data_IF_113559248766
#
_entry.id   IF_113559248766
#
_cell.length_a   1.000
_cell.length_b   1.000
_cell.length_c   1.000
_cell.angle_alpha   90.00
_cell.angle_beta   90.00
_cell.angle_gamma   90.00
#
_symmetry.space_group_name_H-M   'P 1'
#
loop_
_entity.id
_entity.type
_entity.pdbx_description
1 polymer ?
#
# COMPACT_ATOMS: atom_id res chain seq x y z
N UNK A 1 6.99 11.39 5.26
CA UNK A 1 7.37 10.12 5.09
C UNK A 1 8.72 9.36 6.05
N UNK A 2 8.74 8.90 7.33
CA UNK A 2 9.41 8.56 8.00
C UNK A 2 9.27 6.87 8.13
N UNK A 3 10.43 6.51 7.85
CA UNK A 3 10.25 5.12 7.54
C UNK A 3 10.89 4.68 9.36
N UNK A 4 10.23 4.52 10.03
CA UNK A 4 10.11 3.99 11.17
C UNK A 4 10.56 2.72 11.26
N UNK A 5 11.85 2.12 10.88
CA UNK A 5 12.59 0.60 11.23
C UNK A 5 12.42 0.14 13.05
N UNK A 6 11.15 -0.71 12.56
CA UNK A 6 10.81 -1.18 13.84
C UNK A 6 12.08 -2.24 14.82
N UNK A 7 12.82 -1.38 15.46
CA UNK A 7 14.08 -2.06 16.52
C UNK A 7 13.49 -2.39 18.02
N UNK A 8 12.03 -2.58 18.00
CA UNK A 8 10.87 -3.12 18.94
C UNK A 8 11.12 -4.76 19.20
N UNK A 9 11.26 -5.14 17.91
CA UNK A 9 11.18 -6.56 18.32
C UNK A 9 12.28 -7.36 19.34
N UNK A 10 13.71 -6.57 19.38
CA UNK A 10 15.10 -7.15 20.01
C UNK A 10 14.83 -6.44 21.58
N UNK A 11 14.14 -5.50 22.33
CA UNK A 11 13.93 -4.95 23.62
C UNK A 11 12.91 -5.87 24.22
N UNK A 12 11.95 -6.81 23.23
CA UNK A 12 11.12 -7.29 24.29
C UNK A 12 11.30 -8.69 24.86
N UNK A 13 12.44 -9.57 24.12
CA UNK A 13 13.12 -10.47 24.33
C UNK A 13 13.72 -10.82 25.77
N UNK A 14 14.31 -9.84 25.98
CA UNK A 14 15.00 -9.48 27.31
C UNK A 14 13.82 -9.69 28.81
N UNK A 15 12.43 -8.91 28.23
CA UNK A 15 11.00 -9.00 29.44
C UNK A 15 10.64 -10.01 29.80
N UNK A 16 10.86 -11.08 29.08
CA UNK A 16 10.14 -12.36 28.61
C UNK A 16 10.50 -13.51 30.09
N UNK A 17 11.93 -12.98 30.35
CA UNK A 17 12.83 -14.13 30.90
C UNK A 17 12.36 -13.49 32.41
N UNK A 18 11.68 -12.57 33.10
CA UNK A 18 11.69 -12.08 34.67
C UNK A 18 9.90 -12.19 34.82
N UNK A 19 9.31 -12.59 34.30
CA UNK A 19 7.99 -12.51 34.42
C UNK A 19 6.77 -14.44 34.58
N UNK A 20 8.20 -15.01 34.25
CA UNK A 20 7.90 -16.43 34.51
C UNK A 20 7.91 -16.93 36.29
N UNK A 21 8.09 -15.83 36.75
CA UNK A 21 8.29 -16.65 38.51
C UNK A 21 6.81 -15.84 39.31
N UNK A 22 5.80 -15.82 39.37
CA UNK A 22 4.88 -15.96 39.78
C UNK A 22 3.53 -16.04 39.42
N UNK A 23 2.70 -17.30 39.85
CA UNK A 23 1.87 -17.42 39.42
C UNK A 23 0.37 -16.96 40.51
N UNK A 24 -0.40 -17.08 39.48
CA UNK A 24 -2.07 -18.45 40.27
C UNK A 24 -3.39 -17.84 39.09
N UNK A 25 -4.20 -18.85 39.62
CA UNK A 25 -4.94 -19.84 39.03
C UNK A 25 -6.33 -18.58 38.87
N UNK A 26 -7.38 -19.53 38.15
CA UNK A 26 -8.08 -18.40 36.96
C UNK A 26 -9.65 -18.52 38.09
N UNK A 27 -10.40 -17.16 37.21
CA UNK A 27 -11.67 -17.13 37.23
C UNK A 27 -12.73 -17.29 36.07
N UNK A 28 -13.50 -18.10 35.56
CA UNK A 28 -14.57 -17.74 34.54
C UNK A 28 -15.64 -16.97 34.65
N UNK A 29 -15.77 -16.50 33.50
CA UNK A 29 -17.04 -16.18 33.61
C UNK A 29 -17.80 -16.40 31.52
N UNK A 30 -19.22 -16.99 31.82
CA UNK A 30 -19.71 -17.72 30.96
C UNK A 30 -20.53 -16.24 30.55
N UNK A 31 -21.07 -16.49 29.14
CA UNK A 31 -22.51 -16.20 28.50
C UNK A 31 -22.13 -14.55 27.57
N UNK A 32 -22.35 -14.78 26.07
CA UNK A 32 -23.28 -14.96 25.61
C UNK A 32 -23.60 -14.72 24.15
N UNK A 33 -23.81 -15.47 22.60
CA UNK A 33 -24.15 -15.40 21.80
C UNK A 33 -24.87 -14.07 20.93
N UNK A 34 -25.27 -13.52 20.13
CA UNK A 34 -26.12 -13.19 18.78
C UNK A 34 -25.36 -13.26 17.77
N UNK A 35 -26.16 -13.80 16.97
CA UNK A 35 -25.51 -14.10 15.10
C UNK A 35 -26.39 -13.40 14.26
N UNK A 36 -26.02 -12.83 13.38
CA UNK A 36 -26.58 -12.15 11.87
C UNK A 36 -25.65 -11.97 11.17
N UNK A 37 -26.21 -13.16 10.08
CA UNK A 37 -25.57 -12.97 8.84
C UNK A 37 -27.59 -12.49 7.89
N UNK A 38 -27.49 -12.08 6.98
CA UNK A 38 -26.87 -12.30 5.71
C UNK A 38 -26.43 -11.23 4.28
N UNK A 39 -26.23 -11.94 3.16
CA UNK A 39 -26.36 -11.27 1.68
C UNK A 39 -26.02 -10.13 1.30
N UNK A 40 -25.13 -10.25 -0.13
CA UNK A 40 -24.85 -10.22 -1.59
C UNK A 40 -25.21 -9.15 -2.63
N UNK A 41 -24.85 -8.15 -3.55
CA UNK A 41 -25.19 -7.78 -4.46
C UNK A 41 -25.52 -6.71 -4.55
N UNK A 42 -24.87 -5.69 -5.50
CA UNK A 42 -25.02 -5.02 -6.51
C UNK A 42 -24.14 -4.05 -6.87
N UNK A 43 -23.81 -3.44 -7.92
CA UNK A 43 -23.05 -2.73 -8.80
C UNK A 43 -23.56 -2.99 -10.12
N UNK A 44 -23.94 -1.69 -10.54
CA UNK A 44 -24.26 -0.79 -12.28
C UNK A 44 -24.87 0.51 -12.78
N UNK A 45 -23.53 1.14 -13.64
CA UNK A 45 -23.70 2.23 -14.45
C UNK A 45 -24.25 3.50 -13.68
N UNK A 46 -23.19 4.31 -14.19
CA UNK A 46 -23.56 5.52 -15.11
C UNK A 46 -22.20 6.08 -15.95
N UNK A 47 -22.38 6.19 -17.23
CA UNK A 47 -21.73 7.01 -17.99
C UNK A 47 -22.62 7.71 -19.48
N UNK A 48 -22.55 9.10 -19.42
CA UNK A 48 -23.17 9.69 -20.40
C UNK A 48 -24.28 10.34 -20.30
N UNK A 49 -24.12 11.89 -20.64
CA UNK A 49 -25.13 12.88 -20.32
C UNK A 49 -25.34 14.07 -19.90
N UNK A 50 -24.88 15.32 -20.33
CA UNK A 50 -25.28 16.23 -19.79
C UNK A 50 -26.33 16.97 -20.30
N UNK A 51 -27.68 17.71 -19.41
CA UNK A 51 -27.55 18.69 -19.55
C UNK A 51 -28.32 19.53 -18.30
N UNK A 52 -28.15 20.75 -18.62
CA UNK A 52 -28.53 22.03 -18.04
C UNK A 52 -29.57 21.93 -16.93
N UNK A 53 -29.46 23.00 -16.13
CA UNK A 53 -30.67 23.54 -15.17
C UNK A 53 -31.32 23.42 -13.34
N UNK A 54 -30.63 23.94 -12.50
CA UNK A 54 -31.63 24.50 -11.54
C UNK A 54 -32.72 23.74 -11.21
N UNK A 55 -32.60 23.43 -9.49
CA UNK A 55 -34.30 23.84 -8.72
C UNK A 55 -35.11 22.21 -8.15
N UNK A 56 -34.97 22.97 -6.84
CA UNK A 56 -35.79 22.07 -5.56
C UNK A 56 -35.45 20.92 -4.78
N UNK A 57 -36.43 20.81 -3.98
CA UNK A 57 -35.84 20.13 -2.81
C UNK A 57 -36.72 19.20 -2.12
N UNK A 58 -36.77 18.25 -1.30
CA UNK A 58 -36.75 16.97 -0.78
C UNK A 58 -38.37 16.30 -0.72
N UNK A 59 -38.62 15.47 -0.34
CA UNK A 59 -37.46 14.54 0.91
C UNK A 59 -37.49 12.61 0.91
N UNK A 60 -37.30 11.76 1.82
CA UNK A 60 -37.04 10.89 2.35
C UNK A 60 -36.49 9.44 1.89
N UNK A 61 -35.47 8.75 2.16
CA UNK A 61 -36.14 7.22 2.61
C UNK A 61 -35.57 6.06 1.74
N UNK A 62 -34.38 5.41 1.97
CA UNK A 62 -34.12 3.94 1.44
C UNK A 62 -33.42 3.68 0.52
N UNK A 63 -31.68 3.37 0.61
CA UNK A 63 -31.15 2.78 0.11
C UNK A 63 -30.43 2.42 -1.67
N UNK A 64 -29.30 2.90 -1.65
CA UNK A 64 -28.35 1.56 -2.67
C UNK A 64 -26.72 1.93 -2.57
N UNK A 65 -25.89 1.20 -2.62
CA UNK A 65 -24.20 1.38 -2.85
C UNK A 65 -24.02 1.03 -4.41
N UNK A 66 -23.20 0.66 -4.41
CA UNK A 66 -21.66 1.11 -4.60
C UNK A 66 -21.51 1.38 -6.10
N UNK A 67 -20.03 2.82 -6.40
CA UNK A 67 -19.66 2.27 -7.75
C UNK A 67 -18.38 3.36 -8.04
N UNK A 68 -16.95 3.18 -7.56
CA UNK A 68 -15.85 3.05 -8.63
C UNK A 68 -15.12 4.65 -9.12
N UNK A 69 -13.94 4.60 -8.46
CA UNK A 69 -12.61 5.20 -9.59
C UNK A 69 -12.69 6.57 -10.16
N UNK A 70 -11.83 7.39 -9.72
CA UNK A 70 -11.00 7.95 -10.59
C UNK A 70 -10.40 9.21 -10.47
N UNK A 71 -9.25 9.72 -11.04
CA UNK A 71 -8.68 10.65 -11.06
C UNK A 71 -9.56 11.91 -12.18
N UNK A 72 -9.88 13.01 -11.85
CA UNK A 72 -9.76 14.34 -13.08
C UNK A 72 -9.16 15.83 -12.06
N UNK A 73 -8.62 16.66 -12.66
CA UNK A 73 -8.33 17.28 -11.91
C UNK A 73 -9.60 18.63 -12.18
N UNK A 74 -9.61 19.80 -10.81
CA UNK A 74 -10.60 20.88 -10.99
C UNK A 74 -11.83 20.67 -10.69
N UNK A 75 -12.59 21.06 -9.76
CA UNK A 75 -13.13 22.48 -9.30
C UNK A 75 -13.56 22.44 -7.46
N UNK A 76 -12.80 23.32 -6.75
CA UNK A 76 -13.75 24.06 -5.69
C UNK A 76 -13.08 23.61 -4.64
N UNK A 77 -11.53 24.73 -4.61
CA UNK A 77 -10.92 25.03 -3.24
C UNK A 77 -11.74 24.95 -1.91
N UNK A 78 -12.89 25.41 -1.86
CA UNK A 78 -13.54 25.53 -0.47
C UNK A 78 -14.35 25.05 0.59
N UNK A 79 -14.41 23.71 -0.82
CA UNK A 79 -15.56 22.51 -0.28
C UNK A 79 -14.40 21.71 0.46
N UNK A 80 -13.57 21.62 -0.24
CA UNK A 80 -12.75 20.36 0.49
C UNK A 80 -12.14 20.50 1.38
N UNK A 81 -11.78 21.18 2.34
CA UNK A 81 -11.33 21.11 3.95
C UNK A 81 -12.82 20.27 5.10
N UNK A 82 -13.62 20.46 4.52
CA UNK A 82 -14.68 19.79 5.32
C UNK A 82 -14.83 18.01 4.90
N UNK A 83 -14.28 17.93 4.17
CA UNK A 83 -14.50 16.00 3.57
C UNK A 83 -13.14 15.63 3.56
N UNK A 84 -11.95 15.91 3.93
CA UNK A 84 -10.44 15.25 3.74
C UNK A 84 -10.84 14.20 4.47
N UNK A 85 -10.51 12.94 4.59
CA UNK A 85 -10.29 11.91 5.28
C UNK A 85 -8.68 11.52 5.21
N UNK A 86 -8.21 12.01 6.88
CA UNK A 86 -6.81 11.81 6.97
C UNK A 86 -6.55 10.28 7.29
N UNK A 87 -7.50 9.22 7.50
CA UNK A 87 -7.36 7.90 7.85
C UNK A 87 -7.30 7.21 6.26
N UNK A 88 -6.33 7.90 5.48
CA UNK A 88 -6.01 6.38 4.37
C UNK A 88 -5.73 4.80 4.43
N UNK A 89 -6.66 4.18 4.02
CA UNK A 89 -6.16 2.89 4.30
C UNK A 89 -4.59 2.65 3.56
N UNK A 90 -3.96 2.03 4.86
CA UNK A 90 -2.46 1.64 4.63
C UNK A 90 -2.54 0.25 3.61
N UNK A 91 -1.76 -0.25 3.25
CA UNK A 91 -1.31 -1.69 2.23
C UNK A 91 -0.09 -1.53 2.64
N UNK A 92 0.23 -2.70 3.48
CA UNK A 92 1.68 -2.80 4.03
C UNK A 92 2.34 -3.96 3.51
N UNK A 93 4.00 -3.99 3.25
CA UNK A 93 4.44 -5.41 3.11
C UNK A 93 5.16 -6.16 4.02
N UNK A 94 4.67 -7.19 4.16
CA UNK A 94 5.44 -8.52 4.77
C UNK A 94 6.14 -9.14 4.27
N UNK A 95 6.95 -8.99 3.21
CA UNK A 95 7.33 -9.56 2.99
C UNK A 95 7.06 -11.38 2.60
N UNK A 96 8.29 -11.98 2.45
CA UNK A 96 7.73 -13.34 2.82
C UNK A 96 7.30 -14.09 4.14
N UNK A 97 6.92 -13.23 4.89
CA UNK A 97 6.38 -13.36 6.83
C UNK A 97 7.51 -13.75 7.19
N UNK A 98 8.55 -13.32 7.01
CA UNK A 98 10.17 -13.34 8.34
C UNK A 98 10.61 -14.61 8.40
N UNK A 99 10.10 -16.43 8.27
CA UNK A 99 10.08 -17.01 8.35
C UNK A 99 8.72 -18.59 8.38
N UNK A 100 8.35 -18.81 9.02
CA UNK A 100 7.18 -19.97 8.71
C UNK A 100 5.95 -19.60 8.93
N UNK A 101 5.09 -20.24 8.82
CA UNK A 101 3.71 -19.27 9.72
C UNK A 101 3.90 -18.87 10.26
N UNK A 102 3.85 -19.03 11.69
CA UNK A 102 4.42 -18.42 13.39
C UNK A 102 4.50 -16.95 13.02
N UNK A 103 5.75 -16.98 12.31
CA UNK A 103 5.83 -16.13 11.72
C UNK A 103 5.50 -14.56 11.33
N UNK A 104 4.64 -15.38 10.09
CA UNK A 104 3.69 -14.70 9.07
C UNK A 104 2.23 -14.34 10.59
N UNK A 105 1.73 -14.75 11.21
CA UNK A 105 0.88 -14.64 12.19
C UNK A 105 1.19 -13.52 13.35
N UNK A 106 2.06 -14.03 13.95
CA UNK A 106 3.04 -12.69 14.40
C UNK A 106 3.40 -11.33 13.82
N UNK A 107 3.54 -11.11 12.36
CA UNK A 107 3.65 -10.33 11.95
C UNK A 107 2.71 -9.13 11.24
N UNK A 108 1.48 -10.12 11.06
CA UNK A 108 0.48 -9.83 10.44
C UNK A 108 -0.27 -8.94 12.12
N UNK A 109 -0.31 -9.43 13.35
CA UNK A 109 -0.82 -8.77 14.03
C UNK A 109 -0.22 -7.27 14.48
N UNK A 110 1.50 -7.54 14.15
CA UNK A 110 1.78 -6.41 14.61
C UNK A 110 1.11 -5.21 13.16
N UNK A 111 1.36 -5.53 12.16
CA UNK A 111 0.76 -5.00 11.30
C UNK A 111 -0.71 -4.35 11.14
N UNK A 112 -1.70 -5.07 12.09
CA UNK A 112 -2.77 -4.61 12.12
C UNK A 112 -3.02 -3.70 13.77
N UNK A 113 -2.03 -3.75 14.83
CA UNK A 113 -1.94 -3.35 15.56
C UNK A 113 -0.98 -1.88 15.61
N UNK A 114 -0.47 -1.73 13.97
CA UNK A 114 0.00 -0.39 13.61
C UNK A 114 -0.96 0.24 12.50
N UNK A 115 -2.32 -0.41 12.25
CA UNK A 115 -3.05 0.44 11.61
C UNK A 115 -3.25 0.13 10.37
N UNK A 116 -2.51 -1.10 9.81
CA UNK A 116 -2.80 -1.46 8.61
C UNK A 116 -4.13 -2.44 7.70
N UNK A 117 -4.29 -1.82 6.67
CA UNK A 117 -5.80 -1.59 6.49
C UNK A 117 -5.65 -3.17 5.61
N UNK A 118 -4.64 -3.39 4.90
CA UNK A 118 -3.76 -4.75 3.92
C UNK A 118 -2.84 -4.87 4.31
N UNK A 119 -2.51 -6.12 3.59
CA UNK A 119 -0.92 -6.73 4.07
C UNK A 119 -1.19 -7.71 3.32
N UNK A 120 0.32 -7.74 2.40
CA UNK A 120 0.66 -8.41 1.02
C UNK A 120 2.08 -9.52 1.74
N UNK A 121 1.62 -10.63 1.45
CA UNK A 121 3.00 -11.49 1.43
C UNK A 121 2.98 -12.37 0.30
N UNK A 122 4.24 -12.77 -0.21
CA UNK A 122 4.85 -13.40 -1.07
C UNK A 122 5.69 -14.68 -1.21
N UNK A 123 5.55 -15.66 -1.75
CA UNK A 123 5.67 -17.17 -2.09
C UNK A 123 7.13 -17.20 -2.10
N UNK A 124 7.81 -15.98 -2.23
CA UNK A 124 9.26 -16.54 -1.75
C UNK A 124 9.76 -17.19 -0.34
N UNK A 125 10.92 -17.88 -0.31
CA UNK A 125 11.75 -18.63 0.99
C UNK A 125 12.29 -16.92 1.72
N UNK A 126 11.87 -17.22 2.89
CA UNK A 126 12.32 -15.66 3.42
C UNK A 126 13.62 -15.42 3.93
N UNK A 127 14.36 -16.38 3.81
CA UNK A 127 16.05 -16.75 4.50
C UNK A 127 17.28 -16.35 2.90
N UNK A 128 16.07 -16.35 1.99
CA UNK A 128 16.34 -16.02 0.48
C UNK A 128 15.76 -15.03 -0.20
N UNK A 129 14.64 -14.04 0.38
CA UNK A 129 14.67 -13.20 0.10
C UNK A 129 15.32 -11.95 -1.36
N UNK A 130 14.31 -11.39 -1.92
CA UNK A 130 14.56 -10.26 -2.66
C UNK A 130 13.53 -9.63 -3.44
N UNK A 131 14.07 -8.35 -4.01
CA UNK A 131 13.15 -7.41 -4.83
C UNK A 131 12.41 -8.31 -6.06
N UNK A 132 11.30 -8.17 -6.02
CA UNK A 132 10.96 -9.11 -7.15
C UNK A 132 11.86 -8.19 -8.51
N UNK A 133 12.21 -7.66 -8.90
CA UNK A 133 12.94 -7.55 -10.14
C UNK A 133 14.54 -7.54 -10.02
N UNK A 134 14.65 -8.42 -8.99
CA UNK A 134 16.56 -9.12 -9.23
C UNK A 134 16.22 -10.87 -9.39
N UNK A 135 17.28 -11.24 -9.67
CA UNK A 135 17.61 -12.41 -9.88
C UNK A 135 17.91 -12.97 -8.66
N UNK A 136 18.09 -14.28 -8.54
CA UNK A 136 18.42 -15.30 -7.76
C UNK A 136 17.09 -15.33 -6.46
N UNK A 137 16.02 -15.08 -6.79
CA UNK A 137 14.61 -15.66 -6.39
C UNK A 137 14.26 -17.04 -6.17
N UNK A 138 14.13 -17.81 -4.39
CA UNK A 138 13.64 -18.96 -4.40
C UNK A 138 12.20 -19.06 -3.98
N UNK A 139 11.49 -19.81 -4.39
CA UNK A 139 10.01 -19.92 -3.80
C UNK A 139 9.99 -20.68 -3.36
N UNK A 140 8.80 -20.72 -2.15
CA UNK A 140 8.63 -22.33 -1.29
C UNK A 140 7.60 -22.50 -2.24
N UNK A 141 7.35 -24.17 -2.14
CA UNK A 141 6.39 -24.66 -2.63
C UNK A 141 5.14 -24.19 -2.45
N UNK A 142 3.96 -24.48 -3.31
CA UNK A 142 2.26 -23.55 -3.36
C UNK A 142 1.94 -23.81 -1.89
N UNK A 143 2.00 -25.10 -1.74
CA UNK A 143 1.11 -25.37 -0.11
C UNK A 143 1.84 -24.76 1.07
N UNK A 144 3.14 -24.43 1.20
CA UNK A 144 3.88 -23.59 2.31
C UNK A 144 3.23 -21.94 2.35
N UNK A 145 3.51 -21.14 1.21
CA UNK A 145 2.67 -20.35 0.97
C UNK A 145 1.08 -20.07 1.20
N UNK A 146 0.43 -21.07 1.30
CA UNK A 146 -1.27 -21.25 1.47
C UNK A 146 -0.38 -21.55 2.89
N UNK A 147 -0.27 -21.99 3.57
CA UNK A 147 -0.02 -22.11 5.18
C UNK A 147 0.34 -20.54 5.64
N UNK A 148 1.04 -19.05 4.64
CA UNK A 148 1.18 -18.87 5.38
C UNK A 148 -0.08 -17.20 5.13
N UNK A 149 -0.34 -17.75 4.06
CA UNK A 149 -1.69 -16.80 4.20
C UNK A 149 -2.91 -16.89 5.00
N UNK A 150 -3.18 -18.75 5.07
CA UNK A 150 -3.88 -19.08 6.46
C UNK A 150 -3.54 -18.50 7.48
N UNK A 151 -2.51 -18.44 8.13
CA UNK A 151 -1.39 -17.79 9.21
C UNK A 151 -2.15 -16.19 9.31
N UNK A 152 -1.89 -15.79 7.98
CA UNK A 152 -2.27 -14.30 7.97
C UNK A 152 -3.83 -14.16 7.90
N UNK A 153 -5.03 -14.91 7.49
CA UNK A 153 -6.24 -14.97 8.02
C UNK A 153 -6.34 -15.25 9.31
N UNK A 154 -6.20 -16.00 10.09
CA UNK A 154 -5.97 -16.78 11.29
C UNK A 154 -5.43 -15.35 12.14
N UNK A 155 -4.81 -14.78 12.29
CA UNK A 155 -4.23 -13.47 12.98
C UNK A 155 -5.35 -12.29 13.04
N UNK A 156 -5.81 -12.15 11.58
CA UNK A 156 -6.98 -11.33 11.18
C UNK A 156 -8.28 -11.35 12.32
N UNK A 157 -8.59 -12.99 11.93
CA UNK A 157 -9.65 -13.00 12.69
C UNK A 157 -9.72 -13.18 14.68
N UNK A 158 -8.58 -13.64 14.88
CA UNK A 158 -8.06 -13.55 16.39
C UNK A 158 -8.40 -11.85 16.78
N UNK A 159 -7.73 -11.26 15.95
CA UNK A 159 -7.61 -10.20 16.32
C UNK A 159 -8.75 -8.85 15.67
N UNK A 160 -10.29 -9.75 15.41
CA UNK A 160 -11.31 -9.21 14.74
C UNK A 160 -11.53 -8.40 14.09
N UNK A 161 -10.79 -8.10 12.94
CA UNK A 161 -10.94 -7.36 12.05
C UNK A 161 -10.52 -8.15 10.50
N UNK A 162 -11.49 -7.13 9.92
CA UNK A 162 -11.52 -7.46 8.10
C UNK A 162 -10.46 -7.03 7.68
N UNK A 163 -9.16 -7.21 7.74
CA UNK A 163 -8.31 -6.66 7.16
C UNK A 163 -8.05 -7.29 5.63
N UNK A 164 -7.72 -6.54 5.02
CA UNK A 164 -7.01 -7.32 3.47
C UNK A 164 -6.06 -7.97 3.30
N UNK A 165 -6.22 -9.10 2.91
CA UNK A 165 -4.97 -9.87 2.21
C UNK A 165 -4.74 -10.12 0.98
N UNK A 166 -3.18 -9.61 0.58
CA UNK A 166 -2.68 -9.46 -0.73
C UNK A 166 -2.14 -10.84 -0.86
N UNK A 167 -2.31 -11.92 -1.56
CA UNK A 167 -1.33 -13.45 -1.79
C UNK A 167 -0.14 -12.32 -3.27
N UNK A 168 1.04 -12.45 -3.31
CA UNK A 168 2.05 -12.09 -4.37
C UNK A 168 2.12 -13.56 -4.85
N UNK A 169 2.48 -13.50 -6.18
CA UNK A 169 3.65 -14.73 -6.45
C UNK A 169 4.95 -13.82 -7.14
N UNK A 170 5.90 -14.77 -7.14
CA UNK A 170 7.31 -14.33 -7.66
C UNK A 170 7.78 -15.16 -8.94
N UNK A 171 6.83 -16.06 -9.00
CA UNK A 171 7.17 -16.96 -9.73
C UNK A 171 7.18 -17.13 -11.46
N UNK A 172 7.33 -15.32 -12.46
CA UNK A 172 7.36 -15.15 -13.42
C UNK A 172 8.67 -15.27 -13.78
N UNK A 173 9.79 -15.08 -12.76
CA UNK A 173 10.88 -14.65 -13.17
C UNK A 173 11.74 -15.69 -11.75
N UNK A 174 11.26 -16.40 -11.06
CA UNK A 174 11.99 -17.09 -10.11
C UNK A 174 12.49 -18.35 -11.02
N UNK A 175 13.54 -18.95 -10.52
CA UNK A 175 13.84 -19.87 -11.48
C UNK A 175 14.15 -20.93 -9.92
N UNK A 176 14.05 -20.75 -9.20
CA UNK A 176 14.14 -22.00 -7.71
C UNK A 176 12.92 -21.78 -6.90
N UNK A 177 13.21 -23.36 -6.39
CA UNK A 177 12.34 -23.83 -5.94
C UNK A 177 12.65 -24.57 -4.59
N UNK A 178 12.54 -24.61 -3.16
CA UNK A 178 12.95 -25.58 -1.99
C UNK A 178 12.54 -26.84 -2.15
N UNK A 179 11.24 -27.04 -2.46
CA UNK A 179 11.16 -28.58 -2.71
C UNK A 179 10.05 -28.91 -3.89
N UNK A 180 9.82 -29.70 -4.26
CA UNK A 180 9.28 -30.59 -5.11
C UNK A 180 8.17 -31.15 -5.27
N UNK A 181 7.48 -31.10 -3.43
CA UNK A 181 6.58 -32.69 -3.16
C UNK A 181 5.39 -31.59 -3.61
N UNK A 182 5.00 -30.86 -3.70
CA UNK A 182 3.47 -30.33 -3.92
C UNK A 182 3.72 -30.50 -5.42
N UNK A 183 2.49 -31.44 -5.99
CA UNK A 183 2.11 -32.13 -7.02
C UNK A 183 1.88 -30.70 -8.14
N UNK A 184 1.35 -29.74 -7.40
CA UNK A 184 0.85 -28.03 -8.21
C UNK A 184 2.54 -27.79 -8.34
N UNK A 185 3.50 -27.82 -8.40
CA UNK A 185 4.97 -27.46 -8.65
C UNK A 185 5.46 -28.54 -9.57
N UNK A 186 5.52 -29.61 -9.06
CA UNK A 186 5.92 -30.62 -9.88
C UNK A 186 6.18 -30.18 -11.96
N UNK A 187 4.96 -29.72 -12.39
CA UNK A 187 4.86 -29.88 -13.91
C UNK A 187 5.80 -28.55 -13.94
N UNK A 188 6.41 -27.73 -13.27
CA UNK A 188 6.82 -26.84 -13.51
C UNK A 188 8.59 -26.97 -13.41
N UNK A 189 9.06 -28.06 -12.55
CA UNK A 189 10.26 -28.42 -12.12
C UNK A 189 10.83 -29.13 -13.60
N UNK A 190 12.46 -29.12 -13.44
CA UNK A 190 13.30 -29.28 -14.14
C UNK A 190 13.41 -30.89 -13.94
N UNK A 191 13.60 -31.25 -12.60
CA UNK A 191 14.47 -32.06 -12.25
C UNK A 191 16.35 -31.66 -12.07
N UNK A 192 16.71 -30.89 -12.39
CA UNK A 192 18.13 -30.59 -12.29
C UNK A 192 17.66 -29.62 -10.55
N UNK A 193 19.05 -29.86 -9.63
CA UNK A 193 19.18 -29.03 -8.58
C UNK A 193 20.62 -28.64 -8.52
N UNK A 194 20.37 -27.50 -7.25
CA UNK A 194 21.62 -26.58 -7.48
C UNK A 194 22.38 -27.55 -6.03
N UNK A 195 24.02 -26.85 -5.92
CA UNK A 195 24.66 -27.03 -4.94
C UNK A 195 24.13 -26.53 -3.14
N UNK A 196 23.76 -25.62 -3.17
CA UNK A 196 22.55 -25.48 -2.10
C UNK A 196 21.41 -26.44 -1.90
N UNK A 197 21.37 -27.00 -2.83
CA UNK A 197 20.15 -28.35 -2.67
C UNK A 197 18.88 -27.65 -3.43
N UNK A 198 18.42 -26.83 -3.91
CA UNK A 198 17.61 -26.15 -4.52
C UNK A 198 16.58 -26.61 -5.85
N UNK A 199 15.89 -27.19 -5.97
CA UNK A 199 15.20 -27.44 -7.16
C UNK A 199 15.25 -26.30 -8.74
N UNK A 200 15.55 -26.44 -9.85
CA UNK A 200 15.59 -25.65 -11.23
C UNK A 200 14.44 -25.93 -11.21
N UNK A 201 13.33 -24.38 -11.86
CA UNK A 201 12.16 -24.29 -12.25
C UNK A 201 12.22 -23.81 -14.08
N UNK A 202 10.87 -24.40 -14.28
CA UNK A 202 10.52 -23.13 -15.86
C UNK A 202 9.64 -22.00 -15.19
N UNK A 203 10.61 -21.00 -14.85
CA UNK A 203 10.03 -19.66 -14.11
C UNK A 203 8.80 -19.57 -15.79
N UNK A 204 7.67 -18.60 -15.01
CA UNK A 204 7.05 -17.78 -16.36
C UNK A 204 5.60 -17.25 -15.88
N UNK A 205 4.54 -16.74 -16.90
CA UNK A 205 3.03 -16.77 -16.61
C UNK A 205 2.33 -17.36 -16.41
N UNK A 206 2.63 -18.81 -16.85
CA UNK A 206 1.94 -20.39 -16.79
C UNK A 206 1.95 -20.40 -15.10
N UNK A 207 3.47 -20.80 -14.55
CA UNK A 207 3.41 -21.07 -13.52
C UNK A 207 3.10 -20.00 -12.28
N UNK A 208 2.80 -18.71 -13.10
CA UNK A 208 2.72 -17.57 -11.60
C UNK A 208 0.68 -17.51 -11.83
N UNK A 209 0.04 -18.25 -12.87
CA UNK A 209 -1.35 -18.33 -13.30
C UNK A 209 -1.59 -19.30 -12.15
N UNK A 210 -1.06 -20.69 -12.52
CA UNK A 210 -0.99 -21.84 -11.75
C UNK A 210 -1.05 -21.38 -9.69
N UNK A 211 0.05 -20.94 -9.42
CA UNK A 211 -0.10 -20.58 -7.98
C UNK A 211 -1.01 -19.27 -7.90
N UNK A 212 -1.54 -18.44 -8.15
CA UNK A 212 -2.37 -17.33 -8.39
C UNK A 212 -3.68 -18.23 -7.98
N UNK A 213 -4.12 -19.12 -9.15
CA UNK A 213 -5.52 -19.59 -8.59
C UNK A 213 -5.45 -20.77 -7.58
N UNK A 214 -4.11 -21.36 -7.16
CA UNK A 214 -4.23 -21.83 -5.76
C UNK A 214 -4.22 -20.90 -4.80
N UNK A 215 -3.74 -19.82 -4.49
CA UNK A 215 -3.82 -18.92 -3.76
C UNK A 215 -5.29 -18.36 -3.29
N UNK A 216 -6.29 -18.05 -4.68
CA UNK A 216 -7.48 -17.65 -4.58
C UNK A 216 -8.25 -17.66 -3.21
N UNK A 217 -8.40 -18.50 -3.19
CA UNK A 217 -9.18 -18.68 -1.84
C UNK A 217 -8.59 -18.52 -0.77
N UNK A 218 -7.58 -18.25 -0.55
CA UNK A 218 -6.86 -17.50 0.87
C UNK A 218 -6.33 -16.24 0.73
N UNK A 219 -6.43 -15.57 -0.30
CA UNK A 219 -6.31 -14.15 -0.62
C UNK A 219 -7.56 -13.23 -1.32
N UNK A 220 -7.88 -12.45 -0.52
CA UNK A 220 -8.31 -10.86 -1.08
C UNK A 220 -8.42 -10.54 -2.33
N UNK A 221 -7.30 -10.27 -2.37
CA UNK A 221 -6.65 -9.90 -4.15
C UNK A 221 -5.58 -10.83 -4.26
N UNK A 222 -5.41 -10.79 -5.38
CA UNK A 222 -3.71 -11.84 -5.97
C UNK A 222 -3.06 -10.59 -6.67
N UNK A 223 -1.62 -10.61 -6.62
CA UNK A 223 -0.10 -10.13 -7.73
C UNK A 223 0.54 -10.62 -7.88
N UNK A 224 0.42 -10.89 -8.97
CA UNK A 224 1.89 -11.62 -10.41
C UNK A 224 2.58 -10.42 -10.12
N UNK A 225 3.74 -10.32 -9.65
CA UNK A 225 5.30 -9.88 -10.04
C UNK A 225 5.49 -10.10 -11.75
N UNK A 226 6.00 -9.45 -12.26
CA UNK A 226 5.98 -9.12 -14.03
C UNK A 226 7.62 -8.55 -14.00
N UNK A 227 8.35 -9.08 -15.13
CA UNK A 227 9.78 -8.09 -15.57
C UNK A 227 9.56 -7.45 -16.15
N UNK A 228 8.54 -6.85 -16.86
CA UNK A 228 8.39 -5.90 -17.80
C UNK A 228 6.99 -5.08 -17.14
N UNK A 229 6.26 -3.74 -18.15
CA UNK A 229 5.31 -2.98 -18.18
C UNK A 229 4.55 -4.04 -19.32
N UNK A 230 3.80 -5.11 -18.86
CA UNK A 230 3.15 -5.96 -20.61
C UNK A 230 1.85 -6.00 -19.81
N UNK A 231 0.74 -5.03 -20.68
CA UNK A 231 -0.48 -5.21 -20.52
C UNK A 231 -0.95 -6.38 -21.21
N UNK A 232 -0.58 -7.21 -22.09
CA UNK A 232 -1.06 -8.38 -22.80
C UNK A 232 -0.90 -9.32 -21.89
N UNK A 233 0.46 -9.55 -21.15
CA UNK A 233 0.69 -10.61 -20.07
C UNK A 233 -0.45 -10.29 -19.17
N UNK A 234 -0.55 -9.28 -18.53
CA UNK A 234 -1.27 -8.52 -17.10
C UNK A 234 -2.68 -9.09 -18.34
N UNK A 235 -3.29 -8.89 -19.08
CA UNK A 235 -4.71 -9.76 -19.78
C UNK A 235 -5.05 -10.66 -19.61
N UNK A 236 -3.74 -12.06 -20.08
CA UNK A 236 -3.72 -13.24 -19.97
C UNK A 236 -3.64 -13.38 -18.83
N UNK A 237 -3.46 -13.09 -17.25
CA UNK A 237 -3.46 -13.60 -16.34
C UNK A 237 -4.41 -13.19 -15.74
N UNK A 238 -4.95 -11.72 -15.79
CA UNK A 238 -6.32 -11.30 -15.44
C UNK A 238 -7.32 -12.75 -15.75
N UNK A 239 -7.21 -12.73 -17.10
CA UNK A 239 -8.33 -13.64 -17.62
C UNK A 239 -8.40 -14.63 -17.35
N UNK A 240 -7.37 -15.57 -17.04
CA UNK A 240 -7.42 -17.14 -16.84
C UNK A 240 -7.62 -17.50 -14.89
N UNK A 241 -7.14 -16.22 -14.29
CA UNK A 241 -7.55 -16.02 -12.81
C UNK A 241 -9.49 -15.92 -12.76
N UNK A 242 -9.60 -14.87 -13.83
CA UNK A 242 -11.43 -14.69 -13.34
C UNK A 242 -11.99 -15.76 -14.06
N UNK A 243 -11.33 -16.28 -14.99
CA UNK A 243 -12.49 -17.81 -15.40
C UNK A 243 -12.47 -18.98 -15.02
N UNK A 244 -11.81 -18.74 -13.53
CA UNK A 244 -12.17 -19.97 -12.28
C UNK A 244 -12.25 -18.67 -10.88
N UNK A 245 -12.24 -17.67 -10.94
CA UNK A 245 -12.81 -16.53 -9.68
C UNK A 245 -13.09 -15.04 -10.45
N UNK A 246 -14.37 -15.13 -11.16
CA UNK A 246 -14.60 -13.83 -11.42
C UNK A 246 -14.87 -12.56 -10.71
N UNK A 247 -14.85 -13.02 -9.88
CA UNK A 247 -15.08 -11.29 -8.44
C UNK A 247 -13.44 -11.28 -8.17
N UNK A 248 -12.57 -11.82 -8.61
CA UNK A 248 -11.30 -11.83 -7.52
C UNK A 248 -10.64 -10.74 -7.97
N UNK A 249 -10.38 -9.68 -7.03
CA UNK A 249 -9.52 -8.82 -7.45
C UNK A 249 -7.96 -8.63 -7.64
N UNK A 250 -7.43 -7.86 -8.28
CA UNK A 250 -6.08 -7.86 -8.86
C UNK A 250 -5.47 -6.77 -8.30
N UNK A 251 -3.97 -6.78 -7.75
CA UNK A 251 -3.18 -6.13 -8.11
C UNK A 251 -1.99 -6.22 -9.02
N UNK A 252 -1.64 -4.45 -9.04
CA UNK A 252 -0.37 -4.26 -9.80
C UNK A 252 0.41 -3.67 -9.30
N UNK A 253 1.74 -4.07 -9.32
CA UNK A 253 2.98 -2.88 -9.17
C UNK A 253 3.25 -2.40 -10.52
N UNK A 254 3.19 -1.27 -10.42
CA UNK A 254 3.72 -0.11 -11.56
C UNK A 254 5.36 0.31 -11.06
N UNK A 255 6.13 -0.77 -11.31
CA UNK A 255 7.53 -0.76 -10.68
C UNK A 255 8.30 0.28 -11.42
N UNK A 256 8.98 1.38 -10.38
CA UNK A 256 10.17 2.15 -10.85
C UNK A 256 11.59 1.16 -11.56
N UNK A 257 11.53 -0.22 -11.53
CA UNK A 257 12.57 -1.24 -11.54
C UNK A 257 12.46 -0.95 -13.25
N UNK A 258 10.76 -0.96 -14.00
CA UNK A 258 11.13 -1.19 -15.21
C UNK A 258 11.63 0.48 -15.61
N UNK A 259 12.28 0.24 -16.51
CA UNK A 259 12.33 1.53 -17.84
C UNK A 259 11.62 1.52 -18.23
N UNK A 260 10.65 2.58 -18.12
CA UNK A 260 9.18 2.94 -18.37
C UNK A 260 8.82 3.35 -20.39
N UNK A 261 10.07 4.17 -21.02
CA UNK A 261 9.87 4.41 -21.98
C UNK A 261 11.07 3.85 -23.09
N UNK A 262 11.53 2.71 -22.06
CA UNK A 262 12.62 2.00 -23.22
C UNK A 262 11.57 0.58 -23.42
N UNK A 263 10.51 0.20 -22.76
CA UNK A 263 9.20 -0.55 -22.96
C UNK A 263 7.95 -0.60 -23.58
N UNK A 264 7.66 0.90 -23.44
CA UNK A 264 6.25 1.61 -24.21
C UNK A 264 6.38 2.73 -24.37
N UNK A 265 5.57 2.91 -25.11
CA UNK A 265 5.02 4.55 -26.07
C UNK A 265 4.38 6.04 -24.66
N UNK A 266 4.26 6.68 -24.93
CA UNK A 266 3.74 7.61 -24.23
C UNK A 266 2.20 7.61 -24.37
N UNK A 267 1.57 7.57 -25.28
CA UNK A 267 0.29 7.00 -25.44
C UNK A 267 -0.66 5.74 -24.65
N UNK A 268 0.78 4.56 -24.47
CA UNK A 268 0.90 3.41 -23.90
C UNK A 268 0.90 3.88 -22.32
N UNK A 269 2.04 4.61 -21.94
CA UNK A 269 1.91 5.36 -20.83
C UNK A 269 0.95 5.55 -19.99
N UNK A 270 0.38 6.69 -20.12
CA UNK A 270 -0.54 7.53 -20.14
C UNK A 270 -2.22 6.59 -19.95
N UNK A 271 -2.38 5.79 -20.74
CA UNK A 271 -3.29 4.80 -20.68
C UNK A 271 -3.58 3.79 -19.75
N UNK A 272 -1.74 3.69 -19.18
CA UNK A 272 -1.74 1.96 -18.59
C UNK A 272 -2.28 1.70 -17.38
N UNK A 273 -2.18 2.28 -16.09
CA UNK A 273 -3.41 2.02 -15.24
C UNK A 273 -4.69 2.10 -15.08
N UNK A 274 -5.73 2.56 -16.35
CA UNK A 274 -6.56 2.70 -16.25
C UNK A 274 -7.19 1.74 -17.37
N UNK A 275 -6.56 1.34 -18.28
CA UNK A 275 -6.65 -0.26 -18.99
C UNK A 275 -6.59 -1.38 -17.61
N UNK A 276 -5.50 -1.85 -16.65
CA UNK A 276 -5.30 -2.39 -15.94
C UNK A 276 -6.68 -2.47 -14.87
N UNK A 277 -7.01 -1.32 -14.88
CA UNK A 277 -8.12 -1.06 -13.51
C UNK A 277 -9.38 -1.77 -14.62
N UNK A 278 -9.45 -1.66 -15.98
CA UNK A 278 -10.75 -2.66 -16.80
C UNK A 278 -10.15 -4.15 -16.75
N UNK A 279 -9.34 -4.28 -16.24
CA UNK A 279 -9.04 -5.80 -16.27
C UNK A 279 -9.03 -6.75 -15.32
N UNK A 280 -9.49 -5.37 -14.15
CA UNK A 280 -9.69 -5.77 -12.51
C UNK A 280 -8.23 -5.53 -11.52
N UNK A 281 -7.38 -5.01 -12.56
CA UNK A 281 -6.41 -4.60 -11.06
C UNK A 281 -7.05 -3.38 -10.52
N UNK A 282 -7.63 -3.71 -8.96
CA UNK A 282 -8.46 -2.85 -8.66
C UNK A 282 -7.22 -1.79 -7.26
N UNK A 283 -6.15 -2.59 -7.40
CA UNK A 283 -5.32 -2.10 -6.34
C UNK A 283 -4.18 -2.02 -7.15
N UNK A 284 -3.64 -0.68 -7.00
CA UNK A 284 -2.14 0.08 -8.77
C UNK A 284 -1.33 0.81 -7.85
N UNK A 285 0.18 0.63 -7.91
CA UNK A 285 0.66 1.03 -6.98
C UNK A 285 2.25 1.47 -7.82
N UNK A 286 3.41 1.89 -7.10
CA UNK A 286 4.29 2.57 -7.61
C UNK A 286 5.16 2.52 -6.24
N UNK A 287 5.90 1.39 -6.45
CA UNK A 287 6.67 1.02 -4.93
C UNK A 287 7.90 1.73 -4.69
N UNK A 288 8.87 2.09 -5.42
CA UNK A 288 9.69 3.86 -5.11
C UNK A 288 9.66 5.07 -5.15
N UNK A 289 8.35 5.19 -5.60
CA UNK A 289 7.96 6.54 -5.53
C UNK A 289 8.47 7.51 -4.73
N UNK A 290 8.38 6.80 -3.48
CA UNK A 290 9.18 7.72 -2.27
C UNK A 290 10.49 8.15 -2.70
N UNK A 291 11.25 6.84 -2.42
CA UNK A 291 12.51 7.14 -3.00
C UNK A 291 13.22 7.78 -4.29
N UNK A 292 12.45 7.70 -4.99
CA UNK A 292 13.27 8.56 -6.15
C UNK A 292 12.59 9.86 -5.90
N UNK A 293 11.51 10.22 -5.91
CA UNK A 293 10.99 11.87 -5.60
C UNK A 293 12.29 12.27 -4.57
N UNK A 294 12.49 11.70 -3.44
CA UNK A 294 13.35 11.94 -2.21
C UNK A 294 14.69 12.64 -2.72
N UNK A 295 15.09 11.30 -3.33
CA UNK A 295 16.91 11.19 -4.24
C UNK A 295 16.81 12.55 -4.64
N UNK A 296 16.31 12.71 -5.57
CA UNK A 296 16.31 13.23 -6.98
C UNK A 296 16.07 14.77 -7.01
N UNK A 297 14.90 15.18 -5.84
CA UNK A 297 14.68 16.66 -5.72
C UNK A 297 16.34 17.25 -4.61
N UNK A 298 16.60 16.27 -3.50
CA UNK A 298 17.51 16.74 -2.71
C UNK A 298 18.47 16.52 -3.66
N UNK A 299 19.30 15.47 -4.03
CA UNK A 299 20.12 15.81 -4.80
C UNK A 299 20.43 17.59 -5.64
N UNK A 300 18.76 17.77 -6.74
CA UNK A 300 18.90 18.70 -7.78
C UNK A 300 18.64 20.00 -7.07
N UNK A 301 18.35 20.25 -5.44
CA UNK A 301 18.43 21.19 -4.47
C UNK A 301 20.32 21.78 -4.37
N UNK A 302 20.48 20.31 -3.71
CA UNK A 302 22.06 20.16 -3.61
C UNK A 302 23.57 20.62 -4.48
N UNK A 303 23.40 20.36 -5.44
CA UNK A 303 23.77 20.76 -6.73
C UNK A 303 23.27 21.96 -7.15
N UNK A 304 22.79 22.71 -6.92
CA UNK A 304 22.14 24.03 -7.33
C UNK A 304 22.67 25.41 -6.37
N UNK A 305 22.66 24.89 -4.99
CA UNK A 305 22.98 25.25 -4.11
C UNK A 305 24.43 25.52 -3.57
N UNK A 306 25.21 24.37 -4.02
CA UNK A 306 26.24 24.41 -4.09
C UNK A 306 26.88 25.65 -4.95
N UNK A 307 26.09 25.71 -6.11
CA UNK A 307 26.52 26.72 -7.39
C UNK A 307 26.50 27.85 -7.69
N UNK A 308 25.16 28.12 -6.46
CA UNK A 308 23.74 29.50 -6.62
C UNK A 308 23.58 29.88 -4.83
N UNK A 309 23.50 29.02 -4.16
CA UNK A 309 23.78 28.90 -2.95
C UNK A 309 21.82 29.55 -2.65
N UNK A 310 21.35 30.45 -1.91
CA UNK A 310 20.16 30.95 -1.96
C UNK A 310 19.34 31.06 -2.60
N UNK A 311 19.76 31.53 -4.17
CA UNK A 311 19.40 31.57 -5.24
C UNK A 311 18.45 30.17 -5.50
N UNK A 312 19.11 28.94 -5.33
CA UNK A 312 18.69 27.51 -5.85
C UNK A 312 17.60 27.25 -5.06
N UNK A 313 17.57 27.52 -3.75
CA UNK A 313 16.60 27.42 -2.26
C UNK A 313 15.45 28.46 -2.53
N UNK A 314 15.76 29.65 -2.66
CA UNK A 314 14.06 29.91 -3.02
C UNK A 314 13.57 29.92 -4.50
N UNK A 315 14.57 29.35 -5.49
CA UNK A 315 13.70 28.83 -6.61
C UNK A 315 12.82 27.74 -6.27
N UNK A 316 13.28 26.97 -4.81
CA UNK A 316 12.15 25.78 -4.49
C UNK A 316 10.98 26.29 -3.57
N UNK A 317 11.34 27.66 -2.90
CA UNK A 317 10.37 28.03 -2.18
C UNK A 317 9.12 29.15 -3.21
N UNK A 318 9.71 29.52 -4.27
CA UNK A 318 8.61 29.84 -4.97
C UNK A 318 8.15 28.83 -6.26
N UNK A 319 8.19 28.00 -5.96
CA UNK A 319 7.30 26.67 -6.34
C UNK A 319 6.25 25.98 -5.39
N UNK A 320 6.98 26.42 -4.27
CA UNK A 320 6.00 26.04 -3.22
C UNK A 320 4.63 27.08 -2.69
N UNK A 321 5.24 28.27 -3.17
CA UNK A 321 3.97 29.18 -3.01
C UNK A 321 3.73 29.35 -4.37
N UNK A 322 4.21 29.02 -5.86
CA UNK A 322 2.86 28.77 -6.36
C UNK A 322 2.01 27.56 -6.65
N UNK A 323 2.58 26.92 -5.83
CA UNK A 323 1.58 25.38 -5.84
C UNK A 323 0.83 25.51 -4.60
N UNK A 324 0.80 26.68 -3.84
CA UNK A 324 -0.59 26.93 -2.39
C UNK A 324 -1.84 26.89 -3.53
N UNK A 325 -1.82 27.48 -4.39
CA UNK A 325 -3.14 27.87 -5.53
C UNK A 325 -3.65 26.74 -6.33
N UNK A 326 -3.05 25.47 -5.52
CA UNK A 326 -3.61 23.83 -6.38
C UNK A 326 -3.75 22.86 -4.89
N UNK A 327 -3.45 23.73 -3.46
CA UNK A 327 -4.03 23.69 -2.20
C UNK A 327 -2.49 22.59 -1.68
N UNK A 328 -1.76 22.82 -1.96
CA UNK A 328 -0.38 22.58 -1.32
C UNK A 328 -0.34 23.99 0.39
N UNK A 329 -0.09 23.11 1.24
CA UNK A 329 0.15 23.61 2.67
C UNK A 329 0.98 23.87 3.47
N UNK A 330 2.11 23.14 3.48
CA UNK A 330 4.07 23.09 3.96
C UNK A 330 4.34 24.17 3.84
N UNK A 331 3.85 25.22 2.97
CA UNK A 331 4.97 26.53 3.07
C UNK A 331 5.02 27.02 4.79
N UNK A 332 3.64 27.08 5.00
CA UNK A 332 3.59 27.45 6.06
C UNK A 332 3.74 26.52 6.88
N UNK A 333 4.92 26.03 7.47
CA UNK A 333 5.82 24.98 7.09
C UNK A 333 5.19 24.54 9.39
N UNK A 334 4.77 25.76 10.38
CA UNK A 334 4.99 25.61 11.40
C UNK A 334 3.42 25.53 11.67
N UNK A 335 2.44 26.40 11.24
CA UNK A 335 1.19 26.09 11.19
C UNK A 335 0.90 24.26 10.54
N UNK A 336 1.77 23.83 9.30
CA UNK A 336 0.96 22.63 8.93
C UNK A 336 1.54 21.36 10.09
N UNK A 337 3.08 21.51 10.38
CA UNK A 337 3.13 20.53 11.93
C UNK A 337 2.06 21.10 12.95
N UNK A 338 1.27 21.74 13.07
CA UNK A 338 0.54 21.57 13.79
C UNK A 338 0.18 23.03 15.43
N UNK A 339 1.56 23.49 14.77
CA UNK A 339 2.19 24.94 15.90
C UNK A 339 0.29 25.40 16.48
N UNK A 340 -0.76 25.72 15.69
CA UNK A 340 -1.56 26.53 16.04
C UNK A 340 -2.63 25.22 16.63
N UNK A 341 -2.81 23.93 16.58
CA UNK A 341 -3.40 23.07 17.49
C UNK A 341 -2.44 23.36 18.80
N UNK A 342 -1.74 22.98 19.22
CA UNK A 342 -0.51 23.65 20.49
C UNK A 342 -1.56 24.51 21.10
N UNK A 343 -0.72 25.57 20.35
CA UNK A 343 -1.46 26.61 21.10
C UNK A 343 -2.93 26.94 21.87
N UNK A 344 -4.05 26.29 20.80
CA UNK A 344 -5.16 26.03 21.35
C UNK A 344 -5.35 25.28 22.95
N UNK A 345 -4.50 23.98 22.22
CA UNK A 345 -4.51 23.22 23.65
C UNK A 345 -4.27 24.14 25.12
N UNK A 346 -2.84 24.92 25.17
CA UNK A 346 -2.14 25.73 25.91
C UNK A 346 -3.35 26.47 26.13
N UNK A 347 -4.05 27.28 25.78
CA UNK A 347 -5.04 28.10 25.62
C UNK A 347 -6.02 27.79 26.61
N UNK A 348 -6.51 26.43 26.36
CA UNK A 348 -7.94 25.60 26.96
C UNK A 348 -7.23 25.14 28.32
N UNK A 349 -6.16 24.91 28.89
CA UNK A 349 -5.42 24.81 29.91
C UNK A 349 -5.55 25.68 31.06
N UNK A 350 -5.24 26.94 30.41
CA UNK A 350 -5.40 28.22 31.64
C UNK A 350 -5.06 29.50 30.85
N UNK A 351 -5.24 29.47 29.66
CA UNK A 351 -4.68 30.68 29.14
C UNK A 351 -3.68 30.86 29.07
N UNK A 352 -2.64 31.16 28.01
CA UNK A 352 -1.68 31.01 27.67
C UNK A 352 -1.06 32.82 26.87
N UNK A 353 0.23 32.90 27.64
CA UNK A 353 0.78 34.42 26.89
C UNK A 353 2.46 33.93 26.34
N UNK A 354 2.53 32.51 26.26
CA UNK A 354 3.62 32.26 25.56
C UNK A 354 3.01 30.78 24.24
N UNK A 355 2.18 31.46 23.21
CA UNK A 355 1.62 31.19 22.41
C UNK A 355 2.67 31.23 20.91
N UNK A 356 3.10 30.37 20.51
CA UNK A 356 3.66 29.86 19.19
C UNK A 356 3.62 30.88 18.31
N UNK A 357 2.57 30.69 17.41
CA UNK A 357 2.42 31.03 15.90
C UNK A 357 2.46 33.10 16.41
N UNK A 358 1.40 33.13 17.30
CA UNK A 358 1.56 34.67 17.25
C UNK A 358 2.69 35.65 17.72
N UNK A 359 3.17 36.25 16.96
CA UNK A 359 4.51 37.31 16.74
C UNK A 359 5.34 36.65 16.29
N UNK A 360 5.15 35.11 15.43
CA UNK A 360 6.04 34.69 14.96
C UNK A 360 6.49 34.85 12.95
N UNK A 361 7.44 34.66 12.98
CA UNK A 361 7.69 35.20 11.05
C UNK A 361 6.94 34.79 9.85
N UNK A 362 6.13 33.20 10.57
CA UNK A 362 5.17 32.85 9.51
C UNK A 362 3.84 33.49 9.86
N UNK A 363 3.72 33.99 10.92
CA UNK A 363 2.59 34.80 10.93
C UNK A 363 2.71 36.67 10.27
N UNK A 364 3.97 37.04 9.93
CA UNK A 364 4.65 38.04 9.24
C UNK A 364 4.55 38.16 8.21
N UNK A 365 5.39 37.27 7.70
CA UNK A 365 6.40 37.18 6.26
C UNK A 365 5.00 36.30 5.28
N UNK A 366 3.94 35.62 5.73
CA UNK A 366 3.58 34.63 4.90
C UNK A 366 1.85 34.99 4.87
N UNK A 367 1.77 36.02 5.26
CA UNK A 367 0.17 36.74 5.16
C UNK A 367 0.06 37.82 3.78
N UNK A 368 -0.34 37.11 2.94
CA UNK A 368 -0.17 37.84 1.87
C UNK A 368 0.37 38.84 0.84
N UNK A 369 1.63 38.92 0.49
CA UNK A 369 2.11 39.33 -0.95
C UNK A 369 3.22 39.33 -1.05
N UNK A 370 3.66 38.48 -1.70
CA UNK A 370 5.27 38.42 -2.90
C UNK A 370 5.58 40.25 -2.94
N UNK A 371 6.70 40.71 -2.28
CA UNK A 371 6.62 42.30 -2.99
C UNK A 371 6.83 42.26 -4.55
N UNK A 372 6.19 42.97 -5.07
CA UNK A 372 6.42 43.33 -6.09
C UNK A 372 7.67 43.55 -6.62
N UNK A 373 8.20 43.14 -7.44
CA UNK A 373 9.55 43.44 -7.57
C UNK A 373 10.00 44.91 -8.17
N UNK A 374 11.03 45.01 -6.88
CA UNK A 374 11.83 46.35 -6.87
C UNK A 374 13.02 46.53 -8.36
#
# INVERSE_FOLDING_TARGET
>A
MVVRRTNKALQRADQIQSVAERGHSPERRTASSASATPNSNALAEAAARLPQQAGEVNPSGETSKPAVIRTSLRTGMSALREQTDYWLPIVADAEAGFGGPLNAFELMQQMIEEGAAGVHFEDQLASAKKCGHMGGKVLVPAFEFINKLMAARLAADVMGVPTVIVGRTDAEAAKLLTSDFDERDKPFCTGERTSEGFFRIRAGLDLAIARALAYAPYADVLWCETSKPNLAEARRFAEEVKDLYPDKLLAYNCSPSFNWRMNLDEVTIAKFQRELGAMGYKFQFVTLAGFHALNYSMWELARGYRERQMAAYTELQEKEFAAEAEGYSAVKHQAFVGAGYFDEITSICGGCSTQALKDSTEEEQFQDKVPASA
#
